data_IF_912126980951
#
_entry.id   IF_912126980951
#
_cell.length_a   1.000
_cell.length_b   1.000
_cell.length_c   1.000
_cell.angle_alpha   90.00
_cell.angle_beta   90.00
_cell.angle_gamma   90.00
#
_symmetry.space_group_name_H-M   'P 1'
#
loop_
_entity.id
_entity.type
_entity.pdbx_description
1 polymer ?
#
# COMPACT_ATOMS: atom_id res chain seq x y z
N UNK A 1 1.33 7.71 -30.84
CA UNK A 1 0.41 7.88 -30.00
C UNK A 1 -0.75 6.76 -28.74
N UNK A 2 -0.05 6.34 -28.04
CA UNK A 2 -0.60 5.57 -26.90
C UNK A 2 -1.81 6.34 -26.48
N UNK A 3 -3.14 5.33 -26.63
CA UNK A 3 -4.01 5.93 -25.86
C UNK A 3 -4.32 5.48 -24.55
N UNK A 4 -4.20 6.94 -23.91
CA UNK A 4 -4.01 6.54 -22.69
C UNK A 4 -6.00 6.69 -21.88
N UNK A 5 -6.36 7.03 -22.69
CA UNK A 5 -7.89 7.42 -22.77
C UNK A 5 -8.50 5.82 -23.29
N UNK A 6 -8.96 5.53 -21.72
CA UNK A 6 -10.06 4.00 -21.18
C UNK A 6 -8.65 3.28 -20.78
N UNK A 7 -7.66 3.34 -20.56
CA UNK A 7 -6.51 2.49 -19.70
C UNK A 7 -6.68 2.55 -18.48
N UNK A 8 -6.92 1.71 -17.53
CA UNK A 8 -6.87 1.77 -15.82
C UNK A 8 -5.81 1.94 -15.54
N UNK A 9 -5.34 2.53 -14.24
CA UNK A 9 -3.47 2.01 -14.02
C UNK A 9 -3.85 2.14 -12.41
N UNK A 10 -3.58 1.61 -11.57
CA UNK A 10 -3.17 0.80 -10.86
C UNK A 10 -1.59 1.52 -10.08
N UNK A 11 -1.64 2.62 -9.10
CA UNK A 11 -0.36 2.71 -8.52
C UNK A 11 -0.35 2.67 -7.19
N UNK A 12 0.50 1.90 -6.72
CA UNK A 12 0.82 1.89 -4.98
C UNK A 12 1.50 2.44 -4.84
N UNK A 13 1.75 3.00 -3.05
CA UNK A 13 2.08 3.88 -2.99
C UNK A 13 2.67 3.77 -1.22
N UNK A 14 3.62 4.16 -0.74
CA UNK A 14 3.78 3.80 1.04
C UNK A 14 3.21 4.35 1.44
N UNK A 15 2.97 5.58 1.32
CA UNK A 15 2.62 6.79 2.88
C UNK A 15 3.23 7.45 3.42
N UNK A 16 3.34 8.19 3.85
CA UNK A 16 3.84 8.89 4.40
C UNK A 16 4.11 9.35 6.40
N UNK A 17 3.33 7.93 6.67
CA UNK A 17 3.34 8.25 8.30
C UNK A 17 2.38 9.52 8.63
N UNK A 18 1.49 10.12 7.59
CA UNK A 18 0.98 11.16 8.11
C UNK A 18 1.61 12.62 7.82
N UNK A 19 2.89 12.45 7.53
CA UNK A 19 3.95 13.45 7.49
C UNK A 19 4.09 13.88 5.67
N UNK A 20 4.13 14.82 5.23
CA UNK A 20 4.33 15.40 3.94
C UNK A 20 5.23 14.67 3.34
N UNK A 21 5.58 13.70 2.74
CA UNK A 21 6.21 12.53 1.68
C UNK A 21 6.55 12.95 0.39
N UNK A 22 7.65 13.40 -0.10
CA UNK A 22 7.77 13.57 -1.13
C UNK A 22 7.69 12.13 -2.36
N UNK A 23 7.83 11.62 -2.06
CA UNK A 23 7.11 10.30 -2.74
C UNK A 23 5.87 9.73 -3.18
N UNK A 24 5.25 10.27 -2.11
CA UNK A 24 3.84 10.59 -2.05
C UNK A 24 2.86 11.82 -2.81
N UNK A 25 3.69 12.90 -2.82
CA UNK A 25 3.09 13.90 -3.04
C UNK A 25 3.54 14.23 -5.00
N UNK A 26 4.50 13.23 -5.44
CA UNK A 26 5.40 12.30 -6.54
C UNK A 26 4.12 11.82 -7.25
N UNK A 27 3.56 11.34 -6.46
CA UNK A 27 2.65 9.35 -6.79
C UNK A 27 1.29 10.65 -7.33
N UNK A 28 0.82 11.34 -6.43
CA UNK A 28 -0.65 12.10 -6.40
C UNK A 28 -0.59 12.99 -7.16
N UNK A 29 0.33 13.50 -7.89
CA UNK A 29 0.92 14.30 -9.05
C UNK A 29 0.97 13.37 -10.24
N UNK A 30 1.54 12.58 -10.42
CA UNK A 30 1.47 11.54 -11.57
C UNK A 30 0.22 10.86 -11.66
N UNK A 31 -0.70 10.83 -11.01
CA UNK A 31 -2.25 9.91 -10.56
C UNK A 31 -2.92 11.31 -11.42
N UNK A 32 -2.79 12.74 -10.69
CA UNK A 32 -3.53 13.33 -11.40
C UNK A 32 -3.48 14.12 -13.11
N UNK A 33 -1.82 14.18 -13.35
CA UNK A 33 -1.52 13.63 -14.94
C UNK A 33 -2.21 12.99 -15.83
N UNK A 34 -1.89 11.65 -15.26
CA UNK A 34 -2.54 10.59 -15.93
C UNK A 34 -4.11 10.59 -16.30
N UNK A 35 -4.79 10.98 -14.74
CA UNK A 35 -6.05 11.35 -15.37
C UNK A 35 -6.59 12.41 -16.08
N UNK A 36 -5.96 13.41 -16.04
CA UNK A 36 -5.97 14.47 -16.93
C UNK A 36 -5.75 14.20 -18.49
N UNK A 37 -5.03 13.48 -18.51
CA UNK A 37 -4.84 12.48 -19.98
C UNK A 37 -5.93 11.70 -20.30
N UNK A 38 -6.75 11.15 -19.93
CA UNK A 38 -7.86 10.27 -19.75
C UNK A 38 -7.75 8.97 -19.40
N UNK A 39 -6.46 8.98 -18.37
CA UNK A 39 -6.79 7.75 -17.60
C UNK A 39 -7.54 7.13 -16.70
N UNK A 40 -8.21 6.43 -16.38
CA UNK A 40 -8.68 6.04 -15.38
C UNK A 40 -7.50 5.44 -13.99
N UNK A 41 -7.18 6.24 -13.22
CA UNK A 41 -6.29 6.15 -11.85
C UNK A 41 -6.55 5.62 -10.14
N UNK A 42 -6.55 4.62 -9.92
CA UNK A 42 -6.45 4.05 -8.73
C UNK A 42 -5.22 4.36 -7.98
N UNK A 43 -4.86 5.49 -6.80
CA UNK A 43 -3.79 5.29 -6.18
C UNK A 43 -4.24 4.74 -4.81
N UNK A 44 -3.31 3.56 -4.41
CA UNK A 44 -3.69 2.85 -3.55
C UNK A 44 -2.59 3.21 -2.51
N UNK A 45 -2.97 3.72 -0.78
CA UNK A 45 -2.02 4.58 -0.26
C UNK A 45 -1.85 2.38 0.62
N UNK A 46 -0.21 2.60 1.36
CA UNK A 46 -0.48 1.48 2.22
C UNK A 46 0.08 1.72 2.76
N UNK A 47 0.39 1.10 4.47
CA UNK A 47 1.14 1.64 5.60
C UNK A 47 0.47 2.77 6.11
N UNK A 48 0.18 3.74 5.89
CA UNK A 48 -1.11 5.28 5.96
C UNK A 48 -1.50 5.67 5.41
N UNK A 49 -2.37 6.99 5.23
CA UNK A 49 -2.89 7.63 4.36
C UNK A 49 -1.66 8.35 3.64
N UNK A 50 -2.03 9.10 2.69
CA UNK A 50 -0.67 10.23 2.12
C UNK A 50 -1.78 10.95 2.87
N UNK A 51 -0.60 12.29 2.96
CA UNK A 51 -0.69 13.87 2.57
C UNK A 51 0.16 14.24 1.51
N UNK A 52 -0.83 15.37 1.18
CA UNK A 52 -0.27 15.59 0.18
C UNK A 52 -0.62 17.25 0.19
N UNK A 53 -0.12 18.48 -0.94
CA UNK A 53 -1.15 20.01 -0.60
C UNK A 53 -1.47 20.09 -1.57
N UNK A 54 -1.85 18.65 -2.52
CA UNK A 54 -2.76 19.08 -3.57
C UNK A 54 -3.89 18.36 -3.27
N UNK A 55 -4.70 18.41 -4.48
CA UNK A 55 -6.19 17.13 -4.45
C UNK A 55 -5.71 15.69 -4.13
N UNK A 56 -6.02 15.24 -3.28
CA UNK A 56 -5.73 13.66 -3.18
C UNK A 56 -6.70 13.10 -3.79
N UNK A 57 -6.01 11.90 -4.48
CA UNK A 57 -6.54 11.12 -5.76
C UNK A 57 -6.17 9.71 -4.85
N UNK A 58 -5.99 9.79 -3.60
CA UNK A 58 -5.96 8.35 -3.29
C UNK A 58 -7.01 7.77 -2.34
N UNK A 59 -7.13 6.21 -2.72
CA UNK A 59 -8.20 5.51 -2.16
C UNK A 59 -8.04 5.48 -1.08
N UNK A 60 -9.64 5.90 -0.10
CA UNK A 60 -9.88 5.80 1.05
C UNK A 60 -9.48 4.36 1.84
N UNK A 61 -9.22 3.28 1.27
CA UNK A 61 -8.70 2.06 2.06
C UNK A 61 -7.18 2.32 2.24
N UNK A 62 -6.26 1.57 3.40
CA UNK A 62 -5.24 1.53 3.80
C UNK A 62 -5.10 0.14 3.92
N UNK A 63 -3.79 -0.32 2.75
CA UNK A 63 -3.86 -1.46 2.89
C UNK A 63 -2.29 -1.64 3.72
N UNK A 64 -1.70 -2.83 4.48
CA UNK A 64 -0.51 -2.99 5.49
C UNK A 64 -1.03 -1.66 6.44
N UNK A 65 -1.75 -1.90 7.44
CA UNK A 65 -2.02 -0.42 8.64
C UNK A 65 -0.86 -0.93 9.56
N UNK A 66 -0.23 0.35 9.77
CA UNK A 66 0.94 0.12 10.36
C UNK A 66 0.57 -0.50 11.80
N UNK A 67 -0.26 -0.55 12.19
CA UNK A 67 -0.29 -0.96 13.48
C UNK A 67 -0.76 -2.90 13.40
N UNK A 68 -1.51 -3.47 12.07
CA UNK A 68 -1.15 -4.36 12.13
C UNK A 68 -0.20 -5.33 11.59
N UNK A 69 0.49 -4.71 11.12
CA UNK A 69 2.09 -5.09 10.54
C UNK A 69 2.89 -4.78 11.93
N UNK A 70 3.10 -3.75 12.36
CA UNK A 70 3.77 -4.46 13.84
C UNK A 70 3.44 -5.22 14.59
N UNK A 71 1.85 -5.58 14.89
CA UNK A 71 1.50 -6.72 15.57
C UNK A 71 1.57 -8.28 15.03
N UNK A 72 1.73 -8.14 13.59
CA UNK A 72 1.79 -9.40 12.99
C UNK A 72 3.61 -9.90 12.77
N UNK A 73 4.33 -8.86 13.01
CA UNK A 73 5.68 -9.17 13.17
C UNK A 73 6.05 -9.05 14.68
N UNK A 74 5.31 -8.83 15.85
CA UNK A 74 5.44 -8.80 17.18
C UNK A 74 4.91 -9.97 17.74
N UNK A 75 4.08 -10.00 17.61
CA UNK A 75 3.23 -11.37 17.85
C UNK A 75 2.41 -12.43 17.20
N UNK A 76 3.05 -14.11 16.90
CA UNK A 76 2.95 -14.61 16.29
C UNK A 76 0.48 -15.15 16.22
N UNK A 77 0.09 -14.85 17.65
CA UNK A 77 -1.03 -15.38 17.65
C UNK A 77 -2.00 -14.39 16.97
N UNK A 78 -1.73 -12.83 16.48
CA UNK A 78 -1.78 -11.94 15.93
C UNK A 78 -2.33 -12.80 14.81
N UNK A 79 -1.01 -12.89 13.70
CA UNK A 79 -1.32 -13.68 12.57
C UNK A 79 -2.20 -14.42 12.49
N UNK A 80 -2.72 -15.27 13.42
CA UNK A 80 -3.91 -16.25 13.45
C UNK A 80 -5.59 -15.62 13.81
N UNK A 81 -5.36 -14.58 13.69
CA UNK A 81 -6.61 -13.48 13.78
C UNK A 81 -7.23 -13.66 12.50
N UNK A 82 -8.60 -13.60 12.47
CA UNK A 82 -9.87 -13.16 10.88
C UNK A 82 -9.19 -11.89 10.68
N UNK A 83 -8.94 -11.11 9.38
CA UNK A 83 -9.02 -9.99 8.84
C UNK A 83 -10.14 -9.30 9.32
N UNK A 84 -11.59 -9.76 9.80
CA UNK A 84 -12.84 -8.93 9.98
C UNK A 84 -12.44 -8.59 11.17
N UNK A 85 -11.64 -8.87 12.13
CA UNK A 85 -11.22 -8.65 13.84
C UNK A 85 -10.12 -7.40 13.18
N UNK A 86 -9.43 -7.66 12.77
CA UNK A 86 -8.31 -6.81 12.43
C UNK A 86 -8.40 -5.43 11.74
N UNK A 87 -8.88 -5.24 10.86
CA UNK A 87 -9.69 -3.98 10.27
C UNK A 87 -10.21 -3.15 10.50
N UNK A 88 -10.67 -3.19 12.32
CA UNK A 88 -10.56 -2.17 13.10
C UNK A 88 -9.69 -0.84 13.31
N UNK A 89 -8.22 -2.18 13.68
CA UNK A 89 -7.05 -1.27 13.91
C UNK A 89 -6.59 -0.08 12.84
N UNK A 90 -7.01 -0.82 11.58
CA UNK A 90 -6.67 0.05 10.69
C UNK A 90 -7.47 1.62 10.46
N UNK A 91 -8.21 1.74 11.07
CA UNK A 91 -9.37 2.83 11.01
C UNK A 91 -8.01 4.04 11.18
N UNK A 92 -8.29 5.33 10.61
CA UNK A 92 -7.06 6.55 10.22
C UNK A 92 -6.88 7.10 11.63
N UNK A 93 -7.84 7.26 12.81
CA UNK A 93 -7.84 7.67 13.82
C UNK A 93 -7.38 7.04 14.88
N UNK A 94 -7.54 5.07 15.01
CA UNK A 94 -6.14 4.74 15.41
C UNK A 94 -4.81 4.82 14.85
N UNK A 95 -4.88 5.22 13.45
CA UNK A 95 -3.35 5.09 13.16
C UNK A 95 -2.73 6.18 13.19
N UNK A 96 -3.19 7.19 13.82
CA UNK A 96 -3.05 8.88 14.13
C UNK A 96 -2.47 8.91 15.50
N UNK A 97 -3.54 8.20 16.12
CA UNK A 97 -3.16 7.89 17.67
C UNK A 97 -1.80 7.19 18.16
N UNK A 98 -1.61 6.15 16.99
CA UNK A 98 -0.44 5.14 17.36
C UNK A 98 0.84 5.92 17.15
N UNK A 99 1.25 6.33 15.63
CA UNK A 99 1.94 7.17 15.11
C UNK A 99 2.41 7.94 16.48
N UNK A 100 1.71 8.81 17.17
CA UNK A 100 2.22 9.54 18.06
C UNK A 100 3.09 9.10 19.08
N UNK A 101 2.82 7.60 19.61
CA UNK A 101 3.56 6.84 20.19
C UNK A 101 4.82 6.06 20.35
N UNK A 102 5.09 5.92 18.40
CA UNK A 102 5.92 4.77 18.07
C UNK A 102 7.33 5.62 17.89
N UNK A 103 8.21 5.11 19.45
CA UNK A 103 9.22 5.43 19.20
C UNK A 103 10.32 4.36 18.20
N UNK A 104 10.64 5.50 16.97
CA UNK A 104 11.24 4.79 16.23
C UNK A 104 12.60 4.06 16.48
N UNK A 105 13.03 2.94 17.00
CA UNK A 105 14.05 2.18 17.27
C UNK A 105 14.77 1.33 15.83
N UNK A 106 16.08 2.26 14.92
CA UNK A 106 16.50 1.77 14.08
C UNK A 106 16.44 0.34 13.53
N UNK A 107 16.75 -0.47 14.90
CA UNK A 107 16.95 -2.11 14.94
C UNK A 107 15.28 -2.54 14.81
N UNK A 108 14.10 -1.84 15.00
CA UNK A 108 13.11 -2.71 14.85
C UNK A 108 12.52 -2.02 13.13
N UNK A 109 13.09 -1.20 12.83
CA UNK A 109 12.83 -0.85 11.53
C UNK A 109 13.29 -1.56 10.62
N UNK A 110 14.35 -1.97 10.60
CA UNK A 110 15.57 -2.81 9.79
C UNK A 110 14.53 -4.61 9.98
N UNK A 111 14.03 -4.89 10.60
CA UNK A 111 13.26 -6.16 10.78
C UNK A 111 12.24 -5.74 10.25
N UNK A 112 11.32 -5.18 10.72
CA UNK A 112 10.24 -4.58 9.53
C UNK A 112 10.51 -4.72 7.55
N UNK A 113 10.87 -3.64 7.54
CA UNK A 113 11.63 -3.72 5.76
C UNK A 113 12.13 -5.08 5.64
N UNK A 114 12.79 -6.08 6.52
CA UNK A 114 12.88 -7.45 6.05
C UNK A 114 11.43 -8.18 5.60
N UNK A 115 10.66 -8.30 6.69
CA UNK A 115 9.23 -8.25 6.68
C UNK A 115 8.63 -8.35 5.21
N UNK A 116 8.52 -6.95 5.18
CA UNK A 116 7.92 -6.21 3.94
C UNK A 116 8.49 -7.22 2.90
N UNK A 117 10.01 -7.21 2.65
CA UNK A 117 10.42 -7.74 1.40
C UNK A 117 10.43 -9.29 1.29
N UNK A 118 10.28 -10.02 2.42
CA UNK A 118 9.32 -11.02 2.58
C UNK A 118 8.33 -11.63 1.89
N UNK A 119 7.42 -10.19 1.94
CA UNK A 119 6.02 -10.34 1.57
C UNK A 119 5.03 -11.64 1.78
N UNK A 120 5.12 -12.17 1.10
CA UNK A 120 3.76 -13.44 1.41
C UNK A 120 4.18 -14.63 1.70
N UNK A 121 5.88 -14.72 2.08
CA UNK A 121 6.50 -15.78 2.48
C UNK A 121 6.64 -15.10 3.94
N UNK A 122 6.55 -14.15 4.37
CA UNK A 122 7.11 -13.54 5.81
C UNK A 122 5.72 -13.20 6.59
N UNK A 123 5.96 -12.57 7.68
CA UNK A 123 4.99 -12.46 8.80
C UNK A 123 3.49 -10.99 7.98
N UNK A 124 3.88 -10.56 7.09
CA UNK A 124 2.99 -9.72 6.56
C UNK A 124 2.24 -10.53 5.49
N UNK A 125 2.02 -11.57 5.16
CA UNK A 125 1.81 -12.72 4.30
C UNK A 125 -0.36 -12.20 4.02
N UNK A 126 -0.99 -11.40 5.29
CA UNK A 126 -2.31 -11.68 5.20
C UNK A 126 -2.29 -10.01 4.60
N UNK A 127 -1.64 -9.65 5.29
CA UNK A 127 -1.98 -8.21 4.37
C UNK A 127 -2.12 -8.16 2.86
N UNK A 128 -0.79 -8.59 2.35
CA UNK A 128 -0.01 -8.90 0.99
C UNK A 128 -1.71 -9.31 0.33
N UNK A 129 -2.01 -10.37 0.86
CA UNK A 129 -3.15 -10.98 0.39
C UNK A 129 -4.55 -10.54 0.26
N UNK A 130 -4.78 -9.36 0.96
CA UNK A 130 -5.46 -9.02 0.95
C UNK A 130 -5.10 -7.52 0.57
N UNK A 131 -3.95 -6.87 0.22
CA UNK A 131 -3.72 -6.49 -1.23
C UNK A 131 -3.90 -6.53 -1.85
N UNK A 132 -3.52 -7.36 -2.86
CA UNK A 132 -3.57 -8.52 -4.05
C UNK A 132 -4.82 -8.77 -4.32
N UNK A 133 -5.90 -8.92 -3.70
CA UNK A 133 -7.41 -9.49 -3.81
C UNK A 133 -8.04 -8.06 -4.51
N UNK A 134 -7.91 -6.75 -3.41
CA UNK A 134 -8.09 -5.95 -3.71
C UNK A 134 -7.68 -4.95 -5.27
N UNK A 135 -6.57 -5.15 -5.69
CA UNK A 135 -5.93 -5.20 -6.77
C UNK A 135 -6.23 -5.58 -7.74
N UNK A 136 -6.20 -7.52 -7.97
CA UNK A 136 -7.17 -8.18 -9.07
C UNK A 136 -8.25 -7.86 -9.16
N UNK A 137 -9.02 -7.23 -7.86
CA UNK A 137 -10.84 -7.22 -7.96
C UNK A 137 -10.53 -5.78 -9.19
N UNK A 138 -10.17 -5.01 -9.46
CA UNK A 138 -10.13 -3.40 -9.77
C UNK A 138 -10.04 -4.10 -11.46
N UNK A 139 -8.94 -4.92 -11.67
CA UNK A 139 -8.81 -5.57 -13.11
C UNK A 139 -7.92 -4.45 -13.90
N UNK A 140 -6.59 -3.76 -13.22
CA UNK A 140 -6.13 -2.65 -14.11
C UNK A 140 -5.59 -3.24 -15.17
N UNK A 141 -5.30 -2.52 -16.20
CA UNK A 141 -4.44 -2.83 -17.44
C UNK A 141 -2.88 -2.60 -17.14
N UNK A 142 -2.83 -1.91 -16.59
CA UNK A 142 -1.23 -1.58 -15.37
C UNK A 142 -1.38 -1.85 -13.96
N UNK A 143 -0.06 -2.17 -13.60
CA UNK A 143 0.60 -2.12 -11.94
C UNK A 143 1.47 -1.52 -11.77
N UNK A 144 1.39 -0.08 -11.17
CA UNK A 144 3.24 0.64 -10.88
C UNK A 144 2.98 0.61 -9.03
N UNK A 145 4.30 -0.11 -8.97
CA UNK A 145 4.78 -0.02 -7.33
C UNK A 145 5.63 1.25 -7.44
N UNK A 146 5.21 2.30 -6.43
CA UNK A 146 6.07 3.84 -6.36
C UNK A 146 7.80 2.83 -5.41
N UNK A 147 7.32 1.94 -4.64
CA UNK A 147 8.44 2.06 -3.58
C UNK A 147 8.76 -0.06 -3.84
N UNK A 148 9.95 -0.15 -4.07
CA UNK A 148 10.30 -1.13 -4.23
C UNK A 148 10.26 -2.36 -2.88
N UNK A 149 9.86 -1.56 -1.74
CA UNK A 149 9.68 -2.66 -0.36
C UNK A 149 8.34 -3.31 -0.70
N UNK A 150 7.78 -2.74 -1.38
CA UNK A 150 6.23 -3.42 -1.63
C UNK A 150 6.67 -4.85 -2.93
N UNK A 151 7.38 -4.96 -3.42
CA UNK A 151 7.92 -6.02 -4.67
C UNK A 151 7.16 -7.44 -3.65
N UNK A 152 7.39 -7.79 -2.46
CA UNK A 152 7.00 -8.70 -1.57
C UNK A 152 5.96 -9.41 -2.06
N UNK A 153 5.04 -8.02 -2.88
CA UNK A 153 3.65 -8.63 -3.19
C UNK A 153 3.60 -9.19 -4.38
N UNK A 154 4.80 -9.16 -4.89
CA UNK A 154 4.96 -9.41 -6.57
C UNK A 154 4.50 -10.57 -7.37
N UNK A 155 4.75 -11.70 -6.55
CA UNK A 155 5.12 -13.09 -6.94
C UNK A 155 3.53 -13.80 -6.59
N UNK A 156 2.41 -12.95 -5.66
CA UNK A 156 0.65 -13.30 -5.48
C UNK A 156 0.47 -12.38 -6.54
N UNK A 157 0.71 -11.49 -6.39
CA UNK A 157 0.48 -10.61 -7.51
C UNK A 157 0.25 -10.87 -9.53
N UNK A 158 1.41 -11.76 -9.45
CA UNK A 158 1.53 -12.22 -11.08
C UNK A 158 0.92 -13.44 -10.78
N UNK A 159 0.30 -14.17 -10.29
CA UNK A 159 -0.46 -15.75 -10.31
C UNK A 159 -1.84 -15.11 -10.12
N UNK A 160 -2.10 -13.94 -10.41
CA UNK A 160 -3.60 -13.66 -10.36
C UNK A 160 -3.85 -12.06 -11.70
N UNK A 161 -2.47 -11.90 -11.97
CA UNK A 161 -2.84 -10.73 -13.11
C UNK A 161 -1.28 -10.80 -14.41
N UNK A 162 -2.13 -11.03 -15.39
CA UNK A 162 -1.52 -11.29 -16.85
C UNK A 162 -0.73 -9.66 -16.93
N UNK A 163 -1.03 -8.79 -16.79
CA UNK A 163 -0.59 -7.19 -17.18
C UNK A 163 0.37 -7.08 -17.12
N UNK A 164 0.97 -5.44 -17.54
CA UNK A 164 2.22 -4.87 -17.06
C UNK A 164 2.43 -4.65 -15.43
N UNK A 165 3.12 -4.67 -14.86
CA UNK A 165 3.45 -4.55 -13.52
C UNK A 165 4.95 -3.50 -13.62
N UNK A 166 5.31 -2.15 -13.31
CA UNK A 166 6.38 -1.74 -12.98
C UNK A 166 6.50 -1.57 -11.36
N UNK A 167 7.64 -0.88 -11.57
CA UNK A 167 8.39 -0.64 -10.06
C UNK A 167 9.36 0.05 -10.66
#
# INVERSE_FOLDING_TARGET
PVRLAAMHIAIVTAGGAGMFCGSCMHDNTWARALSAYGAEVTLIPTYTPIRVDEQDLSTRGIFFGGINVYLDYRWNLWRKLPPRLTRWFDAPWILNLATKFVSSNARQLGGITLAMLEGESGPQRREVEVLVDFIAGLKPDVICFSNVLLVGALRSLRSRFDGKIFC
#
